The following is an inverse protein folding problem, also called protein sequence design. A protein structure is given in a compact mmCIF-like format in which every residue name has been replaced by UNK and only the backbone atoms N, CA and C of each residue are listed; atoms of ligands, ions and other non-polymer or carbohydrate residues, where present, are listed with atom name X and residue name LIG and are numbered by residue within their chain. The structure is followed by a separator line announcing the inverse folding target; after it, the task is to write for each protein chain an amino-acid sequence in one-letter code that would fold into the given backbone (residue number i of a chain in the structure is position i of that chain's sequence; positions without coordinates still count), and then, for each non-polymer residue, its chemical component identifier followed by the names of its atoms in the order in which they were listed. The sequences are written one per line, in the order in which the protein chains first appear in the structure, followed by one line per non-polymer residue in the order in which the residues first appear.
data_IF_079933960685
#
_entry.id   IF_079933960685
#
_cell.length_a   1.000
_cell.length_b   1.000
_cell.length_c   1.000
_cell.angle_alpha   90.00
_cell.angle_beta   90.00
_cell.angle_gamma   90.00
#
_symmetry.space_group_name_H-M   'P 1'
#
loop_
_entity.id
_entity.type
_entity.pdbx_description
1 polymer ?
#
# COMPACT_ATOMS: atom_id res chain seq x y z
N UNK A 1 -35.89 -51.10 28.02
CA UNK A 1 -34.81 -51.48 29.08
C UNK A 1 -35.91 -51.62 30.10
N UNK A 2 -35.62 -52.68 31.37
CA UNK A 2 -36.53 -53.08 32.53
C UNK A 2 -35.87 -52.14 33.73
N UNK A 3 -36.66 -51.75 34.00
CA UNK A 3 -36.73 -51.38 35.72
C UNK A 3 -37.15 -52.15 36.54
N UNK A 4 -36.35 -52.11 37.91
CA UNK A 4 -37.31 -53.40 38.85
C UNK A 4 -37.03 -52.97 40.19
N UNK A 5 -38.08 -52.13 40.42
CA UNK A 5 -38.05 -51.76 41.99
C UNK A 5 -38.84 -52.63 42.77
N UNK A 6 -38.36 -52.66 44.19
CA UNK A 6 -38.82 -53.53 44.70
C UNK A 6 -39.57 -52.67 46.42
N UNK A 7 -41.00 -53.18 46.26
CA UNK A 7 -42.11 -52.17 46.72
C UNK A 7 -42.00 -52.43 48.18
N UNK A 8 -42.19 -53.55 48.82
CA UNK A 8 -41.98 -54.53 49.59
C UNK A 8 -41.65 -56.48 49.55
N UNK A 9 -41.39 -57.06 50.49
CA UNK A 9 -40.76 -57.73 50.45
C UNK A 9 -41.33 -59.06 49.90
N UNK A 10 -42.91 -58.77 49.82
CA UNK A 10 -43.88 -59.48 48.54
C UNK A 10 -43.74 -59.56 47.23
N UNK A 11 -43.36 -58.11 46.62
CA UNK A 11 -43.63 -57.18 45.76
C UNK A 11 -42.82 -56.28 45.02
N UNK A 12 -42.44 -57.04 43.78
CA UNK A 12 -41.45 -56.27 42.63
C UNK A 12 -41.99 -55.73 41.81
N UNK A 13 -42.16 -54.19 41.62
CA UNK A 13 -42.38 -53.67 40.02
C UNK A 13 -41.22 -53.71 38.93
N UNK A 14 -41.91 -53.86 38.07
CA UNK A 14 -41.24 -53.89 37.16
C UNK A 14 -41.51 -53.38 35.83
N UNK A 15 -40.75 -52.07 35.31
CA UNK A 15 -41.19 -51.42 34.34
C UNK A 15 -40.50 -51.65 33.29
N UNK A 16 -41.05 -51.47 31.95
CA UNK A 16 -40.29 -51.41 30.38
C UNK A 16 -40.33 -50.32 30.12
N UNK A 17 -39.18 -49.70 29.42
CA UNK A 17 -39.05 -48.50 28.85
C UNK A 17 -38.40 -48.78 27.52
N UNK A 18 -38.93 -48.29 26.09
CA UNK A 18 -38.36 -48.43 24.87
C UNK A 18 -37.40 -47.05 24.87
N UNK A 19 -36.75 -47.89 24.12
CA UNK A 19 -35.11 -46.58 23.17
C UNK A 19 -36.07 -45.95 22.67
N UNK A 20 -36.48 -45.91 21.75
CA UNK A 20 -37.72 -44.82 21.25
C UNK A 20 -38.21 -43.54 22.33
N UNK A 21 -38.34 -44.53 23.46
CA UNK A 21 -39.17 -42.76 24.10
C UNK A 21 -37.30 -41.86 25.05
N UNK A 22 -36.49 -42.53 25.32
CA UNK A 22 -35.26 -41.44 25.02
C UNK A 22 -34.91 -40.56 23.62
N UNK A 23 -35.08 -41.11 22.41
CA UNK A 23 -35.19 -40.40 21.15
C UNK A 23 -35.62 -39.09 21.01
N UNK A 24 -37.10 -38.81 21.98
CA UNK A 24 -37.81 -38.10 22.11
C UNK A 24 -37.00 -36.77 22.85
N UNK A 25 -36.43 -37.52 23.98
CA UNK A 25 -35.58 -36.53 24.80
C UNK A 25 -34.00 -36.06 24.62
N UNK A 26 -33.50 -37.26 23.40
CA UNK A 26 -32.30 -36.34 23.43
C UNK A 26 -31.50 -36.66 21.85
N UNK A 27 -32.88 -36.58 21.05
CA UNK A 27 -32.59 -36.21 19.44
C UNK A 27 -32.02 -34.97 19.38
N UNK A 28 -30.79 -34.81 18.77
CA UNK A 28 -30.53 -33.18 18.28
C UNK A 28 -31.86 -32.68 17.38
N UNK A 29 -32.24 -31.13 17.56
CA UNK A 29 -32.83 -30.61 16.78
C UNK A 29 -31.84 -30.77 15.36
N UNK A 30 -32.84 -30.32 14.85
CA UNK A 30 -32.09 -30.57 12.74
C UNK A 30 -30.99 -30.13 12.70
N UNK A 31 -30.42 -28.93 13.01
CA UNK A 31 -29.23 -27.92 13.31
C UNK A 31 -27.89 -29.03 13.99
N UNK A 32 -28.15 -29.69 14.37
CA UNK A 32 -26.87 -30.66 14.94
C UNK A 32 -26.61 -31.81 14.74
N UNK A 33 -26.46 -32.27 13.70
CA UNK A 33 -26.50 -33.98 13.07
C UNK A 33 -25.39 -34.52 13.80
N UNK A 34 -23.99 -33.81 14.48
CA UNK A 34 -22.59 -34.43 14.73
C UNK A 34 -22.91 -34.32 16.04
N UNK A 35 -23.98 -34.22 17.01
CA UNK A 35 -23.67 -34.01 18.48
C UNK A 35 -24.28 -35.86 18.70
N UNK A 36 -23.80 -36.64 19.45
CA UNK A 36 -23.73 -37.68 19.48
C UNK A 36 -24.15 -37.96 21.35
N UNK A 37 -25.20 -38.23 21.77
CA UNK A 37 -25.47 -38.12 23.23
C UNK A 37 -25.47 -39.60 23.74
N UNK A 38 -25.23 -39.90 24.82
CA UNK A 38 -25.46 -41.71 25.43
C UNK A 38 -25.62 -41.01 26.75
N UNK A 39 -26.64 -42.20 27.07
CA UNK A 39 -26.77 -42.39 28.96
C UNK A 39 -26.09 -43.77 29.37
N UNK A 40 -24.95 -43.49 30.32
CA UNK A 40 -24.34 -44.85 30.81
C UNK A 40 -24.60 -45.09 32.06
N UNK A 41 -24.91 -45.69 32.68
CA UNK A 41 -24.75 -46.32 34.91
C UNK A 41 -23.08 -45.85 35.31
N UNK A 42 -23.13 -45.95 36.60
CA UNK A 42 -22.16 -45.23 36.88
C UNK A 42 -20.85 -46.54 36.85
N UNK A 43 -21.29 -47.62 36.08
CA UNK A 43 -20.47 -48.57 35.83
C UNK A 43 -19.67 -48.39 34.64
N UNK A 44 -20.31 -47.38 34.04
CA UNK A 44 -20.00 -46.98 32.27
C UNK A 44 -20.46 -48.03 31.17
N UNK A 45 -21.66 -48.35 31.68
CA UNK A 45 -22.56 -49.20 30.99
C UNK A 45 -23.53 -48.74 29.76
N UNK A 46 -23.51 -48.29 28.74
CA UNK A 46 -24.41 -47.90 28.06
C UNK A 46 -25.84 -48.35 28.08
N UNK A 47 -26.53 -47.23 28.33
CA UNK A 47 -28.07 -47.45 29.03
C UNK A 47 -28.88 -47.17 27.54
N UNK A 48 -28.24 -45.85 26.67
CA UNK A 48 -28.69 -45.64 25.34
C UNK A 48 -27.74 -44.90 24.79
N UNK A 49 -27.91 -44.82 23.59
CA UNK A 49 -26.78 -43.87 22.51
C UNK A 49 -27.71 -43.62 21.12
N UNK A 50 -27.56 -42.16 20.88
CA UNK A 50 -28.34 -41.88 19.52
C UNK A 50 -27.47 -42.20 18.26
N UNK A 51 -26.20 -42.47 18.22
CA UNK A 51 -25.44 -42.60 17.43
C UNK A 51 -25.18 -43.69 16.13
N UNK A 52 -25.84 -44.55 16.23
CA UNK A 52 -26.31 -46.16 16.16
C UNK A 52 -24.75 -47.13 16.29
N UNK A 53 -24.10 -46.62 16.37
CA UNK A 53 -22.43 -47.75 16.20
C UNK A 53 -22.59 -48.39 17.97
N UNK A 54 -23.09 -47.67 19.01
CA UNK A 54 -22.95 -48.38 20.08
C UNK A 54 -23.88 -49.26 20.66
N UNK A 55 -23.52 -50.64 21.43
CA UNK A 55 -24.80 -51.85 21.76
C UNK A 55 -25.29 -51.39 23.02
N UNK A 56 -26.55 -51.03 23.24
CA UNK A 56 -27.21 -51.28 24.42
C UNK A 56 -26.34 -52.22 25.21
N UNK A 57 -25.89 -52.03 26.77
CA UNK A 57 -25.36 -52.75 27.67
C UNK A 57 -24.01 -53.19 27.49
N UNK A 58 -23.05 -52.60 26.39
CA UNK A 58 -21.64 -52.68 26.50
C UNK A 58 -20.99 -51.45 27.28
N UNK A 59 -20.17 -51.78 27.75
CA UNK A 59 -18.85 -50.57 28.80
C UNK A 59 -18.80 -49.59 27.24
N UNK A 60 -18.66 -48.45 28.22
CA UNK A 60 -17.96 -47.53 27.15
C UNK A 60 -16.30 -47.88 27.01
N UNK A 61 -15.75 -47.14 26.06
CA UNK A 61 -14.44 -47.33 25.56
C UNK A 61 -13.44 -46.72 26.28
N UNK A 62 -12.54 -47.61 26.55
CA UNK A 62 -11.56 -46.85 27.40
C UNK A 62 -11.10 -45.60 27.71
N UNK A 63 -11.16 -44.64 26.54
CA UNK A 63 -11.12 -43.24 26.28
C UNK A 63 -12.31 -42.27 27.29
N UNK A 64 -13.79 -42.73 26.47
CA UNK A 64 -14.59 -42.11 27.89
C UNK A 64 -14.65 -42.62 29.22
N UNK A 65 -14.51 -43.81 29.51
CA UNK A 65 -14.37 -44.56 30.57
C UNK A 65 -13.68 -43.52 32.05
N UNK A 66 -12.24 -43.36 30.74
CA UNK A 66 -11.45 -42.53 31.82
C UNK A 66 -11.85 -41.11 31.91
N UNK A 67 -12.64 -40.18 31.36
CA UNK A 67 -13.71 -39.15 31.58
C UNK A 67 -14.80 -39.24 32.17
N UNK A 68 -15.38 -40.38 32.89
CA UNK A 68 -16.13 -40.80 34.29
C UNK A 68 -15.53 -40.30 35.16
N UNK A 69 -14.38 -41.17 35.26
CA UNK A 69 -13.25 -40.43 36.31
C UNK A 69 -13.32 -39.09 36.91
N UNK A 70 -13.44 -38.48 35.97
CA UNK A 70 -12.96 -36.64 35.75
C UNK A 70 -13.40 -36.55 36.96
N UNK A 71 -15.05 -36.54 36.87
CA UNK A 71 -16.05 -35.87 37.28
C UNK A 71 -17.07 -34.91 35.98
N UNK A 72 -18.12 -34.36 36.44
CA UNK A 72 -19.02 -33.69 35.79
C UNK A 72 -18.43 -32.62 34.87
N UNK A 73 -18.40 -31.96 33.74
CA UNK A 73 -17.53 -31.04 32.87
C UNK A 73 -17.61 -31.21 31.96
N UNK A 74 -16.88 -30.37 31.09
CA UNK A 74 -16.81 -30.60 29.33
C UNK A 74 -15.05 -30.37 29.32
N UNK A 75 -14.65 -31.29 28.63
CA UNK A 75 -13.50 -31.68 28.42
C UNK A 75 -13.56 -31.98 26.78
N UNK A 76 -12.16 -32.19 26.50
CA UNK A 76 -11.71 -31.97 24.96
C UNK A 76 -11.08 -33.44 24.58
N UNK A 77 -11.78 -34.48 24.26
CA UNK A 77 -11.14 -36.09 24.10
C UNK A 77 -9.87 -35.77 23.22
N UNK A 78 -9.34 -34.94 22.21
CA UNK A 78 -8.59 -35.02 21.00
C UNK A 78 -8.69 -33.98 20.54
N UNK A 79 -8.65 -33.42 19.40
CA UNK A 79 -8.25 -32.32 18.66
C UNK A 79 -9.72 -31.88 17.65
N UNK A 80 -10.52 -32.88 18.50
CA UNK A 80 -11.55 -33.27 17.13
C UNK A 80 -12.60 -33.49 17.64
N UNK A 81 -12.88 -34.38 18.80
CA UNK A 81 -13.90 -34.31 19.88
C UNK A 81 -14.19 -33.67 21.45
N UNK A 82 -15.43 -33.02 21.31
CA UNK A 82 -15.71 -32.44 22.74
C UNK A 82 -16.73 -33.02 22.98
N UNK A 83 -16.43 -33.53 24.64
CA UNK A 83 -16.55 -34.70 25.21
C UNK A 83 -17.25 -33.24 26.43
N UNK A 84 -18.73 -33.45 26.65
CA UNK A 84 -19.61 -33.01 28.24
C UNK A 84 -20.18 -34.68 28.64
N UNK A 85 -19.86 -34.04 29.83
CA UNK A 85 -20.76 -34.95 30.96
C UNK A 85 -21.22 -34.18 31.88
N UNK A 86 -22.60 -34.49 32.35
CA UNK A 86 -23.18 -34.27 33.41
C UNK A 86 -24.26 -35.13 34.24
N UNK A 87 -23.91 -35.25 35.31
CA UNK A 87 -25.06 -35.91 36.22
C UNK A 87 -26.81 -35.90 35.93
N UNK A 88 -27.78 -37.30 35.53
CA UNK A 88 -28.23 -36.92 35.20
C UNK A 88 -29.48 -37.68 36.42
N UNK A 89 -29.19 -38.29 37.00
CA UNK A 89 -29.71 -38.76 38.84
C UNK A 89 -28.20 -39.30 39.30
N UNK A 90 -28.63 -40.19 40.62
CA UNK A 90 -27.53 -40.27 41.24
C UNK A 90 -26.99 -41.86 40.69
N UNK A 91 -27.60 -41.94 39.84
CA UNK A 91 -27.20 -43.70 39.25
C UNK A 91 -26.99 -43.59 37.35
N UNK A 92 -27.06 -42.35 37.19
CA UNK A 92 -26.77 -42.02 35.68
C UNK A 92 -26.11 -40.57 35.37
N UNK A 93 -25.19 -41.39 34.20
CA UNK A 93 -24.71 -40.06 33.49
C UNK A 93 -25.09 -39.92 32.24
N UNK A 94 -25.08 -38.91 31.00
CA UNK A 94 -25.21 -38.20 30.31
C UNK A 94 -24.22 -37.96 30.10
N UNK A 95 -23.64 -38.14 28.81
CA UNK A 95 -22.35 -37.95 27.75
C UNK A 95 -22.64 -37.54 26.52
N UNK A 96 -22.09 -36.62 26.17
CA UNK A 96 -22.24 -35.47 24.98
C UNK A 96 -21.32 -35.68 24.31
N UNK A 97 -20.77 -36.22 23.05
CA UNK A 97 -19.87 -36.02 22.25
C UNK A 97 -20.44 -35.26 20.93
N UNK A 98 -19.40 -34.25 20.62
CA UNK A 98 -19.50 -33.43 19.60
C UNK A 98 -18.21 -33.62 19.02
N UNK A 99 -18.07 -34.65 17.39
CA UNK A 99 -17.35 -34.55 16.47
C UNK A 99 -16.56 -33.35 15.54
N UNK A 100 -15.92 -32.66 15.80
CA UNK A 100 -15.58 -31.32 14.82
C UNK A 100 -14.53 -31.61 14.07
N UNK A 101 -14.13 -32.38 13.64
CA UNK A 101 -13.20 -33.34 12.58
C UNK A 101 -13.68 -32.41 11.03
N UNK A 102 -15.27 -32.82 10.78
CA UNK A 102 -15.40 -31.79 9.70
C UNK A 102 -15.30 -30.58 9.28
N UNK A 103 -15.69 -29.91 10.50
CA UNK A 103 -15.36 -28.65 10.76
C UNK A 103 -14.26 -27.89 10.63
N UNK A 104 -13.27 -28.59 11.31
CA UNK A 104 -11.93 -28.54 11.01
C UNK A 104 -11.00 -28.55 9.83
N UNK A 105 -11.54 -29.30 9.22
CA UNK A 105 -10.91 -29.75 8.31
C UNK A 105 -11.48 -29.10 7.33
N UNK A 106 -12.82 -28.41 7.19
CA UNK A 106 -13.06 -27.10 6.46
C UNK A 106 -12.13 -26.09 6.81
N UNK A 107 -12.10 -25.46 7.83
CA UNK A 107 -11.45 -24.14 8.39
C UNK A 107 -9.67 -23.90 7.73
N UNK A 108 -9.26 -25.60 7.96
CA UNK A 108 -7.89 -25.82 7.49
C UNK A 108 -7.61 -25.91 6.19
N UNK A 109 -8.62 -26.21 5.11
CA UNK A 109 -8.44 -26.32 3.71
C UNK A 109 -8.95 -24.96 3.41
N UNK A 110 -9.80 -23.71 4.28
CA UNK A 110 -10.14 -22.60 3.89
C UNK A 110 -8.78 -21.44 3.92
N UNK A 111 -8.20 -22.00 5.55
CA UNK A 111 -7.14 -21.20 5.41
C UNK A 111 -6.00 -21.72 4.98
N UNK A 112 -5.83 -22.62 3.82
CA UNK A 112 -4.66 -23.02 3.31
C UNK A 112 -5.08 -22.39 2.13
N UNK A 113 -6.17 -21.77 1.35
CA UNK A 113 -6.12 -21.24 0.24
C UNK A 113 -6.67 -19.74 0.21
N UNK A 114 -6.65 -19.27 1.66
CA UNK A 114 -6.23 -17.59 1.59
C UNK A 114 -4.80 -17.66 1.81
N UNK A 115 -4.17 -18.63 2.30
CA UNK A 115 -2.60 -18.14 2.63
C UNK A 115 -1.41 -18.63 1.09
N UNK A 116 -2.38 -19.26 0.67
CA UNK A 116 -2.19 -19.22 -0.91
C UNK A 116 -2.36 -18.14 -1.82
N UNK A 117 -3.39 -17.40 -1.71
CA UNK A 117 -3.87 -15.86 -2.52
C UNK A 117 -2.66 -15.31 -1.63
N UNK A 118 -2.28 -15.35 -0.35
CA UNK A 118 -1.34 -14.07 0.47
C UNK A 118 0.07 -14.32 -0.26
N UNK A 119 0.33 -15.60 -0.37
CA UNK A 119 2.04 -15.69 -1.51
C UNK A 119 1.88 -14.98 -2.61
N UNK A 120 0.74 -15.25 -3.12
CA UNK A 120 0.53 -14.83 -4.85
C UNK A 120 0.49 -13.17 -4.79
N UNK A 121 -0.02 -12.72 -3.82
CA UNK A 121 0.03 -11.60 -4.00
C UNK A 121 0.98 -10.43 -3.37
N UNK A 122 2.09 -11.40 -2.61
CA UNK A 122 3.17 -11.02 -2.00
C UNK A 122 4.78 -11.23 -3.46
N UNK A 123 4.46 -11.98 -4.14
CA UNK A 123 5.02 -12.42 -5.34
C UNK A 123 4.51 -11.25 -6.43
N UNK A 124 3.25 -11.34 -6.45
CA UNK A 124 3.03 -10.23 -7.53
C UNK A 124 3.16 -8.41 -6.89
N UNK A 125 3.72 -8.25 -5.56
CA UNK A 125 3.86 -7.10 -4.85
C UNK A 125 5.46 -6.93 -5.31
N UNK A 126 6.11 -8.61 -5.19
CA UNK A 126 7.71 -8.16 -5.46
C UNK A 126 8.22 -8.03 -7.41
N UNK A 127 7.17 -8.74 -7.71
CA UNK A 127 7.58 -8.51 -8.85
C UNK A 127 7.24 -7.03 -9.53
N UNK A 128 6.29 -6.47 -9.10
CA UNK A 128 6.10 -4.70 -9.39
C UNK A 128 6.68 -3.81 -8.68
N UNK A 129 7.37 -4.31 -7.37
CA UNK A 129 8.80 -3.52 -7.41
C UNK A 129 9.67 -3.56 -7.59
N UNK A 130 10.50 -5.02 -8.09
CA UNK A 130 11.55 -5.44 -8.81
C UNK A 130 11.66 -5.19 -9.89
N UNK A 131 10.22 -4.73 -10.78
CA UNK A 131 9.87 -3.89 -12.05
C UNK A 131 10.24 -2.62 -11.79
N UNK A 132 9.42 -1.89 -11.07
CA UNK A 132 10.02 -0.51 -10.57
C UNK A 132 10.88 0.16 -9.75
N UNK A 133 11.56 -0.82 -9.22
CA UNK A 133 13.32 -0.49 -9.41
C UNK A 133 14.22 -0.56 -10.48
N UNK A 134 13.60 -1.52 -11.30
CA UNK A 134 14.71 -1.74 -12.72
C UNK A 134 14.38 -0.63 -13.86
N UNK A 135 13.22 0.13 -13.48
CA UNK A 135 12.89 0.91 -14.37
C UNK A 135 13.33 2.52 -13.74
N UNK A 136 13.68 2.38 -12.12
CA UNK A 136 14.78 3.33 -11.34
C UNK A 136 16.06 3.31 -11.62
N UNK A 137 16.50 2.59 -12.43
CA UNK A 137 17.73 2.61 -13.08
C UNK A 137 18.13 3.44 -13.69
N UNK A 138 19.08 4.52 -13.39
CA UNK A 138 19.45 5.79 -14.26
C UNK A 138 19.92 5.29 -15.47
N UNK A 139 20.39 3.91 -15.75
CA UNK A 139 20.89 3.76 -17.08
C UNK A 139 19.68 2.87 -17.78
N UNK A 140 18.24 2.76 -17.45
CA UNK A 140 17.06 2.21 -18.14
C UNK A 140 15.83 2.75 -17.74
N UNK A 141 16.02 3.98 -17.77
CA UNK A 141 15.04 4.97 -18.06
C UNK A 141 13.83 4.43 -19.26
N UNK A 142 12.24 5.04 -19.17
CA UNK A 142 11.53 4.64 -20.29
C UNK A 142 12.51 4.30 -21.62
N UNK A 143 11.85 3.31 -22.22
CA UNK A 143 11.70 3.21 -23.84
C UNK A 143 11.64 4.16 -24.60
N UNK A 144 11.69 5.13 -24.57
CA UNK A 144 11.13 5.77 -25.40
C UNK A 144 12.22 6.26 -26.37
N UNK A 145 12.22 6.41 -27.88
CA UNK A 145 12.19 6.98 -29.03
C UNK A 145 14.27 6.55 -29.05
N UNK A 146 14.53 7.10 -30.64
CA UNK A 146 15.71 6.83 -31.15
C UNK A 146 17.08 8.17 -30.31
N UNK A 147 16.46 8.72 -29.53
CA UNK A 147 17.41 9.72 -29.46
C UNK A 147 18.03 9.45 -28.47
N UNK A 148 19.03 10.38 -28.13
CA UNK A 148 20.02 10.23 -26.95
C UNK A 148 19.38 10.60 -25.51
N UNK A 149 19.35 10.48 -24.34
CA UNK A 149 18.63 11.04 -23.30
C UNK A 149 18.76 11.98 -22.57
N UNK A 150 20.38 12.14 -22.94
CA UNK A 150 21.23 13.12 -22.09
C UNK A 150 22.08 13.80 -23.37
N UNK A 151 21.94 15.10 -23.22
CA UNK A 151 22.48 16.05 -23.73
C UNK A 151 24.17 16.09 -23.57
N UNK A 152 24.73 16.28 -24.49
CA UNK A 152 26.40 15.79 -24.59
C UNK A 152 27.33 16.56 -24.13
N UNK A 153 26.84 17.86 -24.41
CA UNK A 153 27.42 19.54 -23.66
C UNK A 153 27.17 19.73 -22.48
N UNK A 154 25.88 19.74 -22.07
CA UNK A 154 25.52 20.06 -20.56
C UNK A 154 25.04 18.83 -19.34
N UNK A 155 25.13 17.54 -19.80
CA UNK A 155 24.69 16.12 -19.30
C UNK A 155 23.65 16.37 -18.83
N UNK A 156 22.50 16.94 -18.83
CA UNK A 156 21.10 17.12 -18.67
C UNK A 156 20.07 16.48 -19.18
N UNK A 157 18.89 16.21 -19.21
CA UNK A 157 18.27 15.33 -20.14
C UNK A 157 17.81 15.96 -20.88
N UNK A 158 17.65 15.45 -22.12
CA UNK A 158 17.28 16.22 -23.74
C UNK A 158 15.74 16.50 -23.71
N UNK A 159 15.20 17.66 -24.39
CA UNK A 159 14.19 18.11 -24.46
C UNK A 159 12.60 16.96 -24.25
N UNK A 160 12.76 16.08 -25.37
CA UNK A 160 11.92 15.00 -25.66
C UNK A 160 11.85 14.02 -24.11
N UNK A 161 12.80 13.79 -23.46
CA UNK A 161 12.86 13.16 -22.43
C UNK A 161 12.82 14.04 -21.03
N UNK A 162 13.31 15.11 -20.92
CA UNK A 162 12.63 16.17 -19.72
C UNK A 162 10.78 15.75 -19.88
N UNK A 163 10.58 16.29 -21.10
CA UNK A 163 9.05 16.30 -21.26
C UNK A 163 8.35 15.16 -20.76
N UNK A 164 8.56 14.32 -21.05
CA UNK A 164 7.82 13.00 -21.17
C UNK A 164 7.84 12.47 -19.56
N UNK A 165 9.27 12.71 -19.05
CA UNK A 165 9.53 12.50 -17.67
C UNK A 165 8.92 12.86 -16.61
N UNK A 166 9.02 14.59 -17.11
CA UNK A 166 7.57 15.48 -16.08
C UNK A 166 6.37 15.33 -16.23
N UNK A 167 5.32 14.72 -17.43
CA UNK A 167 3.95 14.12 -17.56
C UNK A 167 3.99 12.98 -16.69
N UNK A 168 5.17 11.70 -17.08
CA UNK A 168 4.68 10.63 -15.81
C UNK A 168 4.71 10.85 -14.45
N UNK A 169 5.72 11.67 -14.26
CA UNK A 169 5.67 12.15 -13.08
C UNK A 169 4.32 13.07 -12.19
N UNK A 170 3.75 14.10 -13.06
CA UNK A 170 2.30 14.68 -12.71
C UNK A 170 1.53 13.56 -12.87
N UNK A 171 1.38 12.10 -13.53
CA UNK A 171 0.29 11.27 -13.68
C UNK A 171 0.32 10.82 -12.43
N UNK A 172 1.88 10.30 -11.68
CA UNK A 172 2.05 9.81 -10.46
C UNK A 172 1.87 10.59 -9.46
N UNK A 173 1.94 11.80 -9.38
CA UNK A 173 1.56 13.08 -7.94
C UNK A 173 0.07 12.52 -7.06
N UNK A 174 0.60 12.34 -6.17
CA UNK A 174 -0.44 12.54 -5.10
C UNK A 174 -1.07 13.67 -4.60
N UNK A 175 -2.17 13.35 -3.71
CA UNK A 175 -3.13 14.67 -3.75
C UNK A 175 -2.38 14.69 -2.79
N UNK A 176 -2.07 16.43 -2.74
CA UNK A 176 -1.44 17.49 -1.88
C UNK A 176 0.17 17.32 -2.00
N UNK A 177 0.38 16.99 -3.59
CA UNK A 177 2.18 17.37 -3.93
C UNK A 177 2.15 18.94 -4.49
N UNK A 178 3.13 19.44 -4.05
CA UNK A 178 3.09 20.84 -4.90
C UNK A 178 4.58 21.24 -4.87
N UNK A 179 4.72 21.31 -6.43
CA UNK A 179 6.12 21.13 -7.31
C UNK A 179 6.09 22.22 -7.76
N UNK A 180 7.58 23.03 -7.86
CA UNK A 180 8.04 23.89 -8.55
C UNK A 180 8.09 23.58 -10.33
N UNK A 181 7.64 23.93 -11.05
CA UNK A 181 8.41 23.93 -12.55
C UNK A 181 8.99 25.21 -12.96
N UNK A 182 10.33 24.97 -12.98
CA UNK A 182 10.93 25.94 -13.10
C UNK A 182 11.90 26.48 -14.48
N UNK A 183 11.47 27.63 -15.04
CA UNK A 183 12.34 27.64 -16.29
C UNK A 183 13.50 28.47 -16.22
N UNK A 184 14.82 28.39 -16.48
CA UNK A 184 15.80 28.78 -16.79
C UNK A 184 16.36 29.52 -17.89
N UNK A 185 16.21 30.84 -18.39
CA UNK A 185 17.17 30.97 -20.07
C UNK A 185 18.32 32.60 -19.44
N UNK A 186 19.17 31.80 -20.39
CA UNK A 186 20.24 32.92 -20.59
C UNK A 186 20.20 33.80 -21.67
N UNK A 187 19.81 34.68 -20.90
CA UNK A 187 19.11 36.17 -21.56
C UNK A 187 19.79 37.11 -22.58
N UNK A 188 21.60 36.85 -22.15
CA UNK A 188 22.27 37.37 -23.38
C UNK A 188 23.36 36.47 -23.69
N UNK A 189 22.39 35.16 -24.32
CA UNK A 189 23.30 33.80 -25.33
C UNK A 189 23.89 34.32 -26.78
N UNK A 190 22.91 35.48 -27.09
CA UNK A 190 23.45 36.28 -28.27
C UNK A 190 24.87 37.27 -28.42
N UNK A 191 24.46 37.93 -27.32
CA UNK A 191 25.97 38.76 -26.95
C UNK A 191 27.12 37.81 -26.79
N UNK A 192 26.96 36.64 -26.14
CA UNK A 192 28.34 35.87 -26.11
C UNK A 192 29.01 35.10 -26.88
N UNK A 193 27.72 34.24 -28.25
CA UNK A 193 27.94 34.49 -30.00
C UNK A 193 28.83 35.23 -30.53
N UNK A 194 28.52 36.34 -30.67
CA UNK A 194 28.74 37.48 -31.39
C UNK A 194 30.01 37.61 -30.51
N UNK A 195 30.37 37.73 -29.33
CA UNK A 195 31.77 38.32 -29.08
C UNK A 195 32.55 37.22 -29.21
N UNK A 196 32.44 36.35 -28.52
CA UNK A 196 32.92 35.13 -28.33
C UNK A 196 33.25 33.59 -28.89
N UNK A 197 32.02 33.63 -29.54
CA UNK A 197 31.95 32.20 -30.92
C UNK A 197 30.90 31.28 -30.02
N UNK A 198 30.90 30.22 -30.70
CA UNK A 198 29.64 29.21 -30.42
C UNK A 198 30.31 27.99 -29.44
N UNK A 199 31.74 28.28 -29.02
CA UNK A 199 32.18 27.46 -28.15
C UNK A 199 32.27 28.40 -26.49
N UNK A 200 32.30 29.11 -26.29
CA UNK A 200 31.56 30.02 -25.27
C UNK A 200 30.22 29.65 -24.73
N UNK A 201 29.59 29.83 -26.48
CA UNK A 201 28.00 29.33 -25.88
C UNK A 201 27.81 27.95 -25.05
N UNK A 202 28.43 27.09 -25.84
CA UNK A 202 28.25 25.64 -25.03
C UNK A 202 29.32 25.91 -23.63
N UNK A 203 29.93 26.39 -23.36
CA UNK A 203 30.77 27.05 -21.79
C UNK A 203 29.58 27.32 -21.34
N UNK A 204 28.80 28.45 -21.69
CA UNK A 204 27.85 28.96 -20.61
C UNK A 204 26.68 28.25 -20.30
N UNK A 205 26.01 26.97 -21.37
CA UNK A 205 25.15 26.37 -21.28
C UNK A 205 25.72 25.00 -20.05
N UNK A 206 26.88 25.04 -20.15
CA UNK A 206 27.45 23.75 -19.10
C UNK A 206 27.45 24.79 -17.71
N UNK A 207 28.31 25.27 -17.32
CA UNK A 207 28.12 26.09 -16.33
C UNK A 207 26.84 26.57 -15.89
N UNK A 208 25.22 26.98 -16.57
CA UNK A 208 24.21 26.98 -15.82
C UNK A 208 23.76 25.95 -15.55
N UNK A 209 24.09 24.87 -16.18
CA UNK A 209 23.88 23.30 -16.11
C UNK A 209 24.46 23.13 -14.60
N UNK A 210 25.71 23.02 -14.75
CA UNK A 210 26.33 22.70 -13.30
C UNK A 210 25.73 22.90 -12.13
N UNK A 211 25.51 24.78 -12.51
CA UNK A 211 24.30 25.13 -11.01
C UNK A 211 23.30 24.80 -11.05
N UNK A 212 22.00 24.03 -12.00
CA UNK A 212 21.42 23.57 -11.77
C UNK A 212 21.59 22.02 -11.20
N UNK A 213 22.54 20.99 -11.71
CA UNK A 213 22.60 19.91 -11.27
C UNK A 213 23.02 20.06 -9.52
N UNK A 214 24.02 20.86 -9.32
CA UNK A 214 24.48 20.99 -7.81
C UNK A 214 22.86 21.69 -6.94
N UNK A 215 22.27 22.11 -7.61
CA UNK A 215 20.44 22.77 -6.80
C UNK A 215 19.44 21.38 -6.55
N UNK A 216 19.91 20.78 -7.61
CA UNK A 216 18.60 19.37 -7.65
C UNK A 216 18.79 18.68 -6.75
N UNK A 217 17.69 17.77 -6.40
CA UNK A 217 17.33 17.11 -4.69
C UNK A 217 17.34 15.72 -5.62
N UNK A 218 17.34 14.55 -4.52
CA UNK A 218 17.14 13.38 -5.55
C UNK A 218 15.63 13.38 -5.77
N UNK A 219 15.22 13.11 -7.06
CA UNK A 219 13.83 12.88 -6.97
C UNK A 219 13.62 13.90 -8.15
N UNK A 220 14.31 15.20 -8.31
CA UNK A 220 14.01 16.29 -9.46
C UNK A 220 14.64 16.03 -10.62
N UNK A 221 13.66 16.61 -11.68
CA UNK A 221 13.80 16.42 -13.03
C UNK A 221 14.51 17.27 -13.88
N UNK A 222 15.59 17.86 -14.24
CA UNK A 222 16.21 18.53 -14.90
C UNK A 222 16.94 18.32 -16.35
N UNK A 223 16.35 19.06 -17.22
CA UNK A 223 17.04 19.01 -19.48
C UNK A 223 17.15 20.12 -19.44
N UNK A 224 17.43 20.05 -20.34
CA UNK A 224 17.98 21.34 -21.72
C UNK A 224 16.82 21.32 -22.27
N UNK A 225 15.96 22.34 -22.79
CA UNK A 225 14.69 22.39 -23.53
C UNK A 225 15.04 22.80 -25.00
N UNK A 226 15.82 24.27 -25.23
CA UNK A 226 16.41 24.91 -26.32
C UNK A 226 17.59 24.93 -25.80
N UNK A 227 18.57 25.70 -27.14
CA UNK A 227 19.66 26.25 -26.71
C UNK A 227 19.34 27.59 -25.62
N UNK A 228 19.99 27.36 -24.81
CA UNK A 228 19.89 28.16 -23.91
C UNK A 228 19.15 27.99 -22.80
N UNK A 229 17.82 27.68 -22.66
CA UNK A 229 17.09 27.08 -21.98
C UNK A 229 16.73 25.86 -21.11
N UNK A 230 16.78 26.26 -19.85
CA UNK A 230 16.66 24.75 -19.29
C UNK A 230 15.39 24.96 -18.65
N UNK A 231 15.08 23.36 -17.95
CA UNK A 231 14.03 23.43 -17.15
C UNK A 231 14.24 22.22 -16.02
N UNK A 232 13.68 22.60 -14.68
CA UNK A 232 13.71 22.07 -13.56
C UNK A 232 12.30 21.77 -12.81
N UNK A 233 11.65 20.83 -12.70
CA UNK A 233 10.59 20.19 -12.06
C UNK A 233 11.18 19.55 -10.90
N UNK A 234 10.66 20.44 -9.24
CA UNK A 234 11.58 20.20 -8.15
C UNK A 234 10.40 19.75 -6.91
N UNK A 235 10.79 18.80 -6.70
CA UNK A 235 9.58 18.56 -5.20
C UNK A 235 9.66 19.45 -4.27
N UNK A 236 8.62 20.24 -3.97
CA UNK A 236 8.66 20.60 -2.84
C UNK A 236 7.33 20.82 -1.42
N UNK A 237 6.61 19.51 -1.79
CA UNK A 237 5.84 18.93 -1.21
C UNK A 237 5.65 18.51 0.59
N UNK A 238 5.02 19.79 1.19
CA UNK A 238 5.05 19.54 2.78
C UNK A 238 3.71 19.00 3.19
N UNK A 239 3.02 18.97 4.12
CA UNK A 239 1.99 18.50 5.16
C UNK A 239 1.23 19.94 5.20
N UNK A 240 2.30 21.23 5.31
CA UNK A 240 1.68 22.53 5.40
C UNK A 240 1.63 23.42 3.83
N UNK A 241 0.76 23.18 3.10
CA UNK A 241 0.70 24.18 1.74
C UNK A 241 1.30 25.17 2.34
N UNK A 242 1.07 26.02 2.88
CA UNK A 242 2.34 28.06 3.32
C UNK A 242 3.31 27.39 3.50
N UNK A 243 3.85 26.53 3.50
CA UNK A 243 5.24 26.08 4.15
C UNK A 243 6.01 25.66 2.51
N UNK A 244 5.10 24.79 2.03
CA UNK A 244 5.20 24.48 0.68
C UNK A 244 5.55 25.29 -0.28
N UNK A 245 5.09 26.57 -0.25
CA UNK A 245 4.75 27.39 -1.29
C UNK A 245 6.19 28.23 -0.48
N UNK A 246 6.21 28.66 0.39
CA UNK A 246 7.35 29.40 0.85
C UNK A 246 8.79 28.86 0.43
N UNK A 247 8.75 27.41 0.91
CA UNK A 247 9.92 26.58 -0.33
C UNK A 247 10.48 26.78 -0.91
N UNK A 248 9.30 26.92 -2.19
CA UNK A 248 9.35 27.21 -3.70
C UNK A 248 9.67 28.06 -3.73
N UNK A 249 9.58 29.75 -2.79
CA UNK A 249 9.73 30.81 -3.20
C UNK A 249 10.99 31.14 -2.83
N UNK A 250 11.63 30.21 -1.64
CA UNK A 250 13.31 30.52 -0.79
C UNK A 250 14.21 29.42 -1.77
N UNK A 251 13.55 28.59 -2.43
CA UNK A 251 14.08 27.69 -3.51
C UNK A 251 14.54 28.56 -5.03
N UNK A 252 13.30 29.05 -5.45
CA UNK A 252 13.83 29.82 -6.54
C UNK A 252 14.48 31.13 -6.60
N UNK A 253 14.61 32.07 -5.05
CA UNK A 253 15.40 32.75 -5.14
C UNK A 253 17.05 32.43 -4.69
N UNK A 254 17.04 31.23 -4.19
CA UNK A 254 18.06 30.70 -3.99
C UNK A 254 18.65 30.06 -5.14
N UNK A 255 18.29 29.57 -6.10
CA UNK A 255 18.56 29.38 -7.42
C UNK A 255 19.01 30.71 -8.25
N UNK A 256 18.31 32.08 -8.19
CA UNK A 256 18.49 32.75 -8.75
C UNK A 256 19.92 33.82 -8.29
N UNK A 257 19.83 33.77 -7.19
CA UNK A 257 21.21 34.12 -6.33
C UNK A 257 22.25 33.60 -7.30
N UNK A 258 22.64 32.27 -6.94
CA UNK A 258 23.40 31.57 -7.81
C UNK A 258 23.86 31.72 -9.26
N UNK A 259 22.66 31.62 -9.66
CA UNK A 259 23.23 31.89 -11.37
C UNK A 259 23.48 33.47 -11.41
N UNK A 260 23.09 34.70 -10.68
CA UNK A 260 23.70 36.06 -10.43
C UNK A 260 25.54 36.05 -10.05
N UNK A 261 25.71 35.00 -9.86
CA UNK A 261 27.16 35.40 -9.97
C UNK A 261 28.02 33.93 -11.23
N UNK A 262 27.20 33.54 -11.75
CA UNK A 262 27.18 32.90 -12.53
C UNK A 262 28.28 33.91 -13.66
N UNK A 263 29.70 33.36 -13.91
CA UNK A 263 30.58 34.31 -15.33
C UNK A 263 31.23 33.10 -15.78
N UNK A 264 31.58 33.59 -17.33
CA UNK A 264 32.17 32.87 -18.15
C UNK A 264 33.46 32.58 -17.40
N UNK A 265 34.70 31.81 -17.97
CA UNK A 265 35.95 31.84 -17.28
C UNK A 265 37.10 33.02 -18.30
N UNK A 266 38.02 33.25 -17.43
CA UNK A 266 38.93 34.40 -18.19
C UNK A 266 38.44 35.60 -18.13
N UNK A 267 37.70 36.00 -17.06
CA UNK A 267 36.84 37.18 -16.85
C UNK A 267 36.05 37.96 -18.12
N UNK A 268 35.84 36.93 -19.23
CA UNK A 268 35.05 37.70 -20.28
C UNK A 268 33.12 37.66 -19.98
N UNK A 269 33.11 37.81 -18.44
CA UNK A 269 31.88 38.66 -18.27
C UNK A 269 30.44 37.32 -17.40
N UNK A 270 30.19 38.16 -17.35
CA UNK A 270 28.45 37.39 -16.25
C UNK A 270 28.09 37.26 -17.29
N UNK A 271 27.23 35.64 -16.96
CA UNK A 271 26.00 34.74 -17.58
C UNK A 271 24.68 35.29 -17.13
N UNK A 272 23.68 36.11 -17.79
CA UNK A 272 22.67 36.96 -17.43
C UNK A 272 21.73 35.89 -17.91
N UNK A 273 20.86 35.25 -16.68
CA UNK A 273 19.81 34.33 -16.38
C UNK A 273 18.59 34.94 -16.06
N UNK A 274 17.61 34.76 -16.70
CA UNK A 274 16.17 34.83 -16.40
C UNK A 274 15.85 33.32 -15.76
N UNK A 275 14.49 33.89 -14.50
CA UNK A 275 13.77 32.48 -14.18
C UNK A 275 12.41 32.36 -13.88
N UNK A 276 11.61 31.77 -14.54
CA UNK A 276 10.66 31.98 -14.32
C UNK A 276 9.83 30.53 -13.86
N UNK A 277 8.99 30.68 -12.53
CA UNK A 277 8.34 29.52 -12.27
C UNK A 277 6.72 29.25 -12.22
N UNK A 278 6.18 28.18 -12.29
CA UNK A 278 4.86 27.92 -12.04
C UNK A 278 5.12 26.80 -10.83
N UNK A 279 3.58 26.81 -10.45
CA UNK A 279 3.67 25.90 -8.84
C UNK A 279 2.63 25.09 -9.76
N UNK A 280 2.51 23.37 -9.37
CA UNK A 280 2.19 22.40 -9.55
C UNK A 280 1.38 21.85 -8.46
N UNK A 281 -0.27 21.62 -8.36
CA UNK A 281 -1.53 22.24 -8.83
C UNK A 281 -1.77 23.20 -8.56
N UNK A 282 -1.06 24.06 -8.10
CA UNK A 282 -1.98 25.58 -8.07
C UNK A 282 -1.82 26.32 -9.05
N UNK A 283 -0.94 26.14 -10.08
CA UNK A 283 -0.76 27.32 -11.22
C UNK A 283 -1.63 26.28 -12.37
N UNK A 284 -1.62 24.89 -12.14
CA UNK A 284 -2.28 23.97 -13.39
C UNK A 284 -1.98 22.77 -12.87
N UNK A 285 -2.72 21.91 -12.95
CA UNK A 285 -2.54 20.02 -13.75
C UNK A 285 -2.30 20.31 -14.64
N UNK A 286 -2.65 20.60 -15.62
CA UNK A 286 -2.24 20.38 -17.21
C UNK A 286 -0.50 20.48 -17.57
N UNK A 287 0.30 20.12 -18.54
CA UNK A 287 1.73 20.44 -18.41
C UNK A 287 1.98 21.27 -19.31
N UNK A 288 1.43 21.74 -20.14
CA UNK A 288 1.18 22.74 -21.04
C UNK A 288 0.85 24.14 -20.68
N UNK A 289 -0.59 24.34 -20.15
CA UNK A 289 -0.16 25.11 -19.05
C UNK A 289 0.58 25.58 -18.17
N UNK A 290 1.12 24.15 -17.26
CA UNK A 290 2.51 24.97 -16.33
C UNK A 290 3.31 25.24 -17.28
N UNK A 291 3.79 24.72 -18.44
CA UNK A 291 4.98 25.41 -18.70
C UNK A 291 4.89 26.82 -19.55
N UNK A 292 3.79 27.37 -20.16
CA UNK A 292 3.35 28.63 -20.55
C UNK A 292 3.02 29.66 -19.37
N UNK A 293 3.01 28.79 -18.25
CA UNK A 293 2.78 29.95 -16.69
C UNK A 293 4.20 30.51 -16.59
N UNK A 294 5.04 29.19 -16.14
CA UNK A 294 6.40 29.31 -16.00
C UNK A 294 7.08 30.38 -17.14
N UNK A 295 6.78 29.75 -18.40
CA UNK A 295 7.94 30.50 -19.63
C UNK A 295 7.18 32.50 -19.62
N UNK A 296 5.62 32.58 -19.67
CA UNK A 296 5.51 33.84 -19.44
C UNK A 296 6.23 34.75 -18.10
N UNK A 297 6.19 33.65 -17.16
CA UNK A 297 7.04 34.49 -15.62
C UNK A 297 8.75 34.37 -16.01
N UNK A 298 9.09 33.75 -16.51
CA UNK A 298 10.31 33.93 -17.00
C UNK A 298 10.62 35.74 -18.77
N UNK A 299 9.51 35.34 -19.13
CA UNK A 299 9.70 36.50 -19.58
C UNK A 299 9.69 37.79 -19.14
N UNK A 300 8.44 37.89 -17.89
CA UNK A 300 8.53 39.52 -17.04
C UNK A 300 9.87 39.13 -16.55
N UNK A 301 10.63 38.19 -16.18
CA UNK A 301 11.90 37.96 -14.95
C UNK A 301 13.18 38.78 -15.91
N UNK A 302 12.55 38.58 -17.74
CA UNK A 302 13.94 38.97 -18.35
C UNK A 302 13.83 40.63 -19.08
N UNK A 303 12.56 41.14 -18.28
CA UNK A 303 12.00 42.32 -18.64
C UNK A 303 12.23 43.37 -17.50
N UNK A 304 12.67 42.93 -16.19
CA UNK A 304 12.75 43.46 -15.05
C UNK A 304 14.16 43.83 -14.63
N UNK A 305 14.39 45.13 -14.45
CA UNK A 305 15.47 45.63 -13.76
C UNK A 305 16.23 44.96 -12.50
N UNK A 306 15.49 44.71 -11.78
CA UNK A 306 15.18 44.49 -10.06
C UNK A 306 14.88 42.67 -9.97
N UNK A 307 14.12 42.01 -10.53
CA UNK A 307 13.46 40.79 -10.49
C UNK A 307 14.25 39.53 -11.60
N UNK A 308 15.16 39.47 -11.83
CA UNK A 308 15.51 38.33 -12.42
C UNK A 308 15.10 36.95 -12.26
N UNK A 309 14.09 36.71 -10.95
CA UNK A 309 13.70 36.06 -10.64
C UNK A 309 11.68 35.42 -10.72
N UNK A 310 10.50 35.50 -11.35
CA UNK A 310 9.67 35.66 -10.88
C UNK A 310 8.87 34.11 -10.93
N UNK A 311 7.78 34.06 -9.80
CA UNK A 311 6.79 32.99 -9.71
C UNK A 311 5.33 33.37 -10.34
N UNK A 312 4.67 32.62 -11.13
CA UNK A 312 3.86 32.87 -11.98
C UNK A 312 2.66 32.70 -10.59
N UNK A 313 1.67 34.58 -10.63
CA UNK A 313 0.48 34.40 -9.95
C UNK A 313 -0.71 34.99 -10.75
N UNK A 314 -2.05 33.78 -10.50
CA UNK A 314 -2.64 34.21 -11.58
C UNK A 314 -3.49 35.04 -11.09
N UNK A 315 -3.21 35.85 -9.65
CA UNK A 315 -4.46 36.87 -9.28
C UNK A 315 -3.63 38.16 -9.74
N UNK A 316 -2.87 37.97 -9.51
CA UNK A 316 -1.73 39.71 -10.74
C UNK A 316 -2.12 39.61 -12.10
N UNK A 317 -1.98 38.69 -12.84
CA UNK A 317 -2.94 38.88 -14.15
C UNK A 317 -4.29 39.09 -14.80
N UNK A 318 -4.99 38.74 -13.84
CA UNK A 318 -6.38 39.10 -13.55
C UNK A 318 -6.83 40.66 -13.66
N UNK A 319 -6.16 41.27 -12.56
CA UNK A 319 -5.87 42.73 -12.35
C UNK A 319 -5.10 43.47 -13.37
N UNK A 320 -4.53 42.87 -14.30
CA UNK A 320 -3.60 43.40 -14.67
C UNK A 320 -4.63 43.72 -16.39
N UNK A 321 -5.14 43.21 -16.21
CA UNK A 321 -6.77 42.84 -17.37
C UNK A 321 -7.39 43.42 -17.58
N UNK A 322 -7.98 43.92 -16.20
CA UNK A 322 -9.22 45.25 -16.00
C UNK A 322 -8.78 46.55 -15.69
#
# INVERSE_FOLDING_TARGET
MYFAGRINDDLIFISSVFSTEFDLVFLPSDNYSEINTMLCDDDGRIIYANDGKRVVGEKLDEKLSKFLEGGTGVTVSDMTTICAIDDCSDDWVVITTVDMSDTLRHYVRTGLKCFGIFICCAVIFIMISAAAAADNDPQNGPKFGKYPKVDENTGLFTAEYTENSIMDKMETCISGSTIAFIIVKITNLELIRLNYGEEIVAEAERKVAEILVENRREGDICGIFREGEFALFADHTDFDLVKAYGNVRAYVKELNDKLKECCLDDDRGYIKCAVGASVYPETSEDYDELYEMAEKACEKAEHSEDARAVIYDKKEEEVSRS
#
